data_IF_883474621103
#
_entry.id   IF_883474621103
#
_cell.length_a   1.000
_cell.length_b   1.000
_cell.length_c   1.000
_cell.angle_alpha   90.00
_cell.angle_beta   90.00
_cell.angle_gamma   90.00
#
_symmetry.space_group_name_H-M   'P 1'
#
loop_
_entity.id
_entity.type
_entity.pdbx_description
1 polymer ?
#
# COMPACT_ATOMS: atom_id res chain seq x y z
N UNK A 1 -32.23 -2.63 15.18
CA UNK A 1 -31.25 -1.50 13.74
C UNK A 1 -30.53 -2.84 12.60
N UNK A 2 -30.85 -3.01 12.07
CA UNK A 2 -30.21 -3.65 11.12
C UNK A 2 -28.54 -2.69 10.54
N UNK A 3 -27.69 -3.43 10.55
CA UNK A 3 -26.49 -2.56 10.55
C UNK A 3 -26.66 -2.17 8.70
N UNK A 4 -27.06 -0.83 8.26
CA UNK A 4 -26.31 -0.73 6.98
C UNK A 4 -24.92 -1.61 6.39
N UNK A 5 -24.93 -1.86 4.74
CA UNK A 5 -23.68 -2.40 4.70
C UNK A 5 -22.83 -1.12 3.93
N UNK A 6 -21.55 -0.56 4.67
CA UNK A 6 -20.67 -0.32 4.63
C UNK A 6 -20.71 -0.13 4.00
N UNK A 7 -20.10 0.75 2.24
CA UNK A 7 -19.76 0.63 1.02
C UNK A 7 -18.14 0.13 0.56
N UNK A 8 -17.37 -0.23 1.64
CA UNK A 8 -16.06 -0.99 2.06
C UNK A 8 -15.80 -2.43 1.88
N UNK A 9 -17.07 -3.22 1.55
CA UNK A 9 -17.39 -4.62 2.04
C UNK A 9 -17.75 -5.31 0.54
N UNK A 10 -17.04 -4.98 -0.38
CA UNK A 10 -16.64 -5.43 -1.51
C UNK A 10 -15.24 -6.14 -1.48
N UNK A 11 -15.65 -7.06 -0.68
CA UNK A 11 -14.34 -8.24 -0.67
C UNK A 11 -14.37 -8.73 -1.66
N UNK A 12 -13.07 -8.78 -2.54
CA UNK A 12 -13.24 -9.19 -4.25
C UNK A 12 -13.17 -11.01 -3.71
N UNK A 13 -14.17 -12.22 -3.95
CA UNK A 13 -14.10 -13.26 -4.08
C UNK A 13 -13.75 -14.25 -4.54
N UNK A 14 -13.35 -13.28 -5.73
CA UNK A 14 -12.18 -14.09 -6.96
C UNK A 14 -10.84 -14.91 -6.69
N UNK A 15 -10.83 -15.84 -6.45
CA UNK A 15 -9.23 -16.17 -6.07
C UNK A 15 -8.30 -15.25 -6.99
N UNK A 16 -7.36 -14.73 -6.39
CA UNK A 16 -5.96 -13.84 -7.14
C UNK A 16 -5.84 -15.33 -8.48
N UNK A 17 -5.61 -14.57 -9.37
CA UNK A 17 -5.53 -15.28 -11.22
C UNK A 17 -4.44 -14.68 -11.28
N UNK A 18 -3.62 -14.49 -11.09
CA UNK A 18 -2.15 -13.85 -11.71
C UNK A 18 -1.85 -14.41 -12.83
N UNK A 19 -1.37 -13.83 -13.81
CA UNK A 19 -1.05 -14.19 -15.09
C UNK A 19 0.35 -14.79 -15.01
N UNK A 20 1.09 -15.99 -15.78
CA UNK A 20 1.79 -16.91 -15.28
C UNK A 20 3.22 -16.37 -16.39
N UNK A 21 2.51 -16.13 -17.51
CA UNK A 21 3.44 -14.93 -18.87
C UNK A 21 3.99 -13.67 -18.31
N UNK A 22 3.29 -12.85 -17.69
CA UNK A 22 3.73 -11.74 -17.08
C UNK A 22 4.59 -12.05 -15.88
N UNK A 23 4.44 -12.60 -14.82
CA UNK A 23 5.03 -13.13 -13.44
C UNK A 23 6.47 -14.18 -13.96
N UNK A 24 6.59 -14.84 -15.34
CA UNK A 24 7.77 -15.00 -16.11
C UNK A 24 8.57 -13.99 -16.75
N UNK A 25 8.39 -13.18 -17.41
CA UNK A 25 8.68 -12.00 -17.82
C UNK A 25 8.95 -11.27 -16.86
N UNK A 26 8.61 -10.84 -15.85
CA UNK A 26 9.24 -10.53 -14.88
C UNK A 26 10.22 -10.61 -14.32
N UNK A 27 10.24 -11.86 -13.94
CA UNK A 27 11.37 -13.24 -13.38
C UNK A 27 12.68 -12.87 -14.08
N UNK A 28 12.18 -13.23 -15.22
CA UNK A 28 13.59 -13.22 -16.45
C UNK A 28 14.38 -11.55 -16.16
N UNK A 29 13.11 -10.30 -16.77
CA UNK A 29 14.29 -9.31 -16.54
C UNK A 29 14.94 -9.15 -14.82
N UNK A 30 14.25 -9.19 -14.14
CA UNK A 30 14.75 -8.81 -12.71
C UNK A 30 15.95 -10.07 -12.46
N UNK A 31 16.34 -11.47 -12.94
CA UNK A 31 17.35 -11.85 -13.04
C UNK A 31 18.53 -11.42 -14.12
N UNK A 32 17.75 -11.12 -15.33
CA UNK A 32 18.80 -10.71 -16.18
C UNK A 32 19.87 -9.54 -16.06
N UNK A 33 19.13 -8.74 -15.28
CA UNK A 33 20.13 -7.19 -14.92
C UNK A 33 19.52 -6.91 -13.62
N UNK A 34 20.81 -7.13 -13.15
CA UNK A 34 20.30 -6.62 -11.63
C UNK A 34 20.60 -5.29 -11.45
N UNK A 35 21.29 -4.45 -12.43
CA UNK A 35 21.41 -3.03 -12.32
C UNK A 35 20.19 -2.41 -12.36
N UNK A 36 19.10 -3.08 -13.24
CA UNK A 36 17.71 -2.57 -13.34
C UNK A 36 17.27 -3.08 -11.95
N UNK A 37 16.89 -4.22 -11.59
CA UNK A 37 16.81 -4.60 -10.74
C UNK A 37 16.83 -3.88 -9.38
N UNK A 38 18.13 -3.60 -9.36
CA UNK A 38 18.59 -2.50 -8.09
C UNK A 38 17.78 -1.39 -8.08
N UNK A 39 17.58 -0.57 -9.26
CA UNK A 39 17.29 0.37 -9.55
C UNK A 39 15.60 0.84 -8.95
N UNK A 40 14.76 -0.77 -9.71
CA UNK A 40 13.57 -0.78 -9.70
C UNK A 40 13.32 -0.85 -7.84
N UNK A 41 14.24 -1.61 -7.44
CA UNK A 41 14.14 -2.14 -6.12
C UNK A 41 14.22 -0.90 -5.24
N UNK A 42 15.13 -0.40 -5.40
CA UNK A 42 15.32 1.09 -4.69
C UNK A 42 13.88 2.02 -5.30
N UNK A 43 13.62 2.03 -5.60
CA UNK A 43 12.57 2.80 -6.08
C UNK A 43 11.40 2.66 -5.48
N UNK A 44 10.86 1.13 -5.55
CA UNK A 44 9.94 0.31 -4.58
C UNK A 44 9.88 0.83 -3.46
N UNK A 45 11.67 0.77 -2.62
CA UNK A 45 11.64 0.55 -1.08
C UNK A 45 11.39 2.42 -0.85
N UNK A 46 11.89 2.83 -1.71
CA UNK A 46 11.67 4.57 -0.92
C UNK A 46 10.15 5.34 -1.38
N UNK A 47 9.37 4.67 -2.76
CA UNK A 47 8.26 4.87 -2.34
C UNK A 47 7.10 4.33 -1.09
N UNK A 48 7.95 3.04 -1.06
CA UNK A 48 7.06 2.15 0.53
C UNK A 48 7.55 3.23 1.73
N UNK A 49 8.96 3.54 2.04
CA UNK A 49 9.33 4.22 2.93
C UNK A 49 8.12 5.75 2.90
N UNK A 50 8.29 6.40 1.87
CA UNK A 50 7.20 7.75 1.64
C UNK A 50 6.02 7.77 2.17
N UNK A 51 5.37 6.57 1.53
CA UNK A 51 3.59 6.15 1.96
C UNK A 51 3.68 6.03 2.89
N UNK A 52 4.55 5.16 3.77
CA UNK A 52 3.97 4.47 4.80
C UNK A 52 4.77 5.92 6.21
N UNK A 53 5.71 6.15 5.63
CA UNK A 53 5.92 7.52 6.55
C UNK A 53 4.73 8.22 6.94
N UNK A 54 4.30 8.60 5.67
CA UNK A 54 3.11 9.73 5.33
C UNK A 54 1.85 8.92 6.09
N UNK A 55 1.22 7.89 6.20
CA UNK A 55 0.16 7.52 6.82
C UNK A 55 0.51 6.89 8.00
N UNK A 56 1.87 6.51 8.99
CA UNK A 56 2.28 7.34 10.68
C UNK A 56 2.09 8.16 10.37
N UNK A 57 2.52 9.60 10.03
CA UNK A 57 2.49 10.70 10.40
C UNK A 57 0.98 11.25 10.83
N UNK A 58 -0.06 11.37 9.63
CA UNK A 58 -1.11 11.79 9.87
C UNK A 58 -2.21 10.85 10.94
N UNK A 59 -1.60 9.75 11.46
CA UNK A 59 -2.23 8.95 12.16
C UNK A 59 -2.06 9.25 13.60
N UNK A 60 -0.57 9.25 13.62
CA UNK A 60 -0.28 10.24 14.95
C UNK A 60 -1.05 11.21 15.19
N UNK A 61 -1.02 12.06 14.26
CA UNK A 61 -1.58 13.63 14.38
C UNK A 61 -3.42 13.52 14.45
N UNK A 62 -3.98 12.39 13.98
CA UNK A 62 -5.78 12.24 14.30
C UNK A 62 -5.60 11.57 15.91
N UNK A 63 -4.31 11.21 16.39
CA UNK A 63 -4.52 10.22 17.52
C UNK A 63 -3.95 11.22 18.56
N UNK A 64 -3.47 12.56 18.54
CA UNK A 64 -2.73 13.24 19.33
C UNK A 64 -4.11 14.30 19.47
N UNK A 65 -5.09 14.66 18.26
CA UNK A 65 -6.18 15.27 17.99
C UNK A 65 -7.07 14.66 19.39
N UNK A 66 -7.68 13.49 18.99
CA UNK A 66 -8.31 12.53 19.23
C UNK A 66 -8.33 12.83 21.56
N UNK A 67 -6.87 12.72 21.80
CA UNK A 67 -6.36 12.30 23.14
C UNK A 67 -7.14 13.91 23.89
N UNK A 68 -6.71 14.89 23.07
CA UNK A 68 -6.69 16.53 23.59
C UNK A 68 -7.89 17.05 23.81
N UNK A 69 -9.19 16.00 24.01
CA UNK A 69 -10.33 16.31 24.17
C UNK A 69 -11.08 18.02 23.47
N UNK A 70 -10.15 18.14 22.74
CA UNK A 70 -11.01 19.75 21.96
C UNK A 70 -11.84 18.87 20.86
N UNK A 71 -12.97 19.79 20.30
CA UNK A 71 -13.73 19.49 18.92
C UNK A 71 -13.15 19.75 17.74
N UNK A 72 -12.48 18.39 17.62
CA UNK A 72 -11.51 18.71 16.43
C UNK A 72 -12.21 18.47 15.09
N UNK A 73 -12.62 19.10 14.07
CA UNK A 73 -12.65 19.16 12.85
C UNK A 73 -11.40 18.41 12.02
N UNK A 74 -11.44 17.57 12.25
CA UNK A 74 -10.72 16.38 10.96
C UNK A 74 -10.69 16.86 9.75
N UNK A 75 -9.39 17.68 9.59
CA UNK A 75 -10.11 17.74 7.60
C UNK A 75 -10.28 16.82 7.20
N UNK A 76 -11.39 16.43 6.51
CA UNK A 76 -11.44 15.37 5.64
C UNK A 76 -10.86 15.15 4.54
N UNK A 77 -9.84 16.27 4.10
CA UNK A 77 -8.98 15.88 3.07
C UNK A 77 -8.01 14.90 3.87
N UNK A 78 -7.42 15.15 5.03
CA UNK A 78 -6.59 14.64 5.55
C UNK A 78 -6.41 12.99 5.87
N UNK A 79 -7.82 12.67 6.82
CA UNK A 79 -8.55 10.97 6.57
C UNK A 79 -8.40 10.33 5.01
N UNK A 80 -8.65 11.19 4.17
CA UNK A 80 -8.76 10.97 2.60
C UNK A 80 -7.22 10.46 1.85
N UNK A 81 -6.05 11.43 2.08
CA UNK A 81 -4.63 11.29 2.25
C UNK A 81 -4.60 10.19 3.35
N UNK A 82 -4.55 9.83 3.97
CA UNK A 82 -4.11 8.97 5.15
C UNK A 82 -4.76 7.52 4.67
N UNK A 83 -5.84 6.88 4.06
CA UNK A 83 -6.49 6.15 3.45
C UNK A 83 -5.66 6.05 2.20
N UNK A 84 -5.41 6.95 1.50
CA UNK A 84 -4.46 6.35 0.12
C UNK A 84 -3.01 6.17 0.06
N UNK A 85 -2.36 6.63 1.21
CA UNK A 85 -0.90 6.31 2.08
C UNK A 85 -1.24 4.96 2.61
N UNK A 86 -2.22 4.85 2.97
CA UNK A 86 -2.31 2.89 3.38
C UNK A 86 -2.41 2.10 2.54
N UNK A 87 -3.13 2.73 1.70
CA UNK A 87 -3.58 1.63 0.04
C UNK A 87 -2.23 1.62 -0.31
N UNK A 88 -1.47 2.72 -0.54
CA UNK A 88 -0.11 2.87 -1.44
C UNK A 88 0.79 1.83 -0.69
N UNK A 89 0.80 1.82 0.46
CA UNK A 89 1.89 0.93 1.61
C UNK A 89 1.64 -0.27 1.01
N UNK A 90 0.13 -1.11 1.15
CA UNK A 90 -0.15 -1.97 0.81
C UNK A 90 0.07 -2.66 -0.45
N UNK A 91 -0.21 -2.03 -1.56
CA UNK A 91 -0.01 -2.48 -3.02
C UNK A 91 1.30 -2.33 -2.70
N UNK A 92 2.61 -1.45 -2.60
CA UNK A 92 3.96 -1.98 -2.65
C UNK A 92 4.11 -2.95 -1.99
N UNK A 93 3.87 -3.02 -1.04
CA UNK A 93 4.18 -4.63 -0.18
C UNK A 93 3.99 -5.69 -0.99
N UNK A 94 2.70 -5.78 -1.88
CA UNK A 94 1.84 -6.83 -2.75
C UNK A 94 3.05 -6.98 -3.58
N UNK A 95 3.65 -5.79 -4.39
CA UNK A 95 4.97 -5.71 -5.02
C UNK A 95 6.14 -6.04 -4.90
N UNK A 96 6.38 -5.79 -3.65
CA UNK A 96 7.62 -6.53 -2.94
C UNK A 96 7.43 -7.73 -3.02
N UNK A 97 6.22 -8.34 -2.34
CA UNK A 97 6.43 -9.65 -2.19
C UNK A 97 6.29 -10.31 -3.55
N UNK A 98 5.42 -10.14 -4.50
CA UNK A 98 5.63 -10.45 -5.66
C UNK A 98 6.71 -10.98 -6.13
N UNK A 99 7.64 -9.91 -5.64
CA UNK A 99 8.92 -9.68 -6.56
C UNK A 99 10.02 -10.84 -5.96
N UNK A 100 9.88 -10.70 -4.63
CA UNK A 100 10.45 -11.75 -3.79
C UNK A 100 10.16 -13.86 -4.11
N UNK A 101 9.04 -13.52 -4.88
CA UNK A 101 8.68 -15.37 -5.18
C UNK A 101 9.01 -15.32 -6.55
N UNK A 102 8.55 -14.59 -7.25
CA UNK A 102 9.25 -14.62 -8.64
C UNK A 102 10.65 -14.66 -8.70
N UNK A 103 11.62 -14.16 -8.55
CA UNK A 103 12.77 -13.75 -8.31
C UNK A 103 13.31 -13.67 -6.99
N UNK A 104 13.72 -14.68 -6.60
CA UNK A 104 14.75 -14.70 -5.18
C UNK A 104 15.91 -14.49 -4.75
#
# INVERSE_FOLDING_TARGET
HKPQPTEFSYVNLQEPCPSQEFQSLLAKILLDDEGRSTKFLDSLMNQLNWSLSEFVGITQEIQSLTTRTEPLMLEQRQIKICAACFEISVCLLRVLEMVATVAP
#
